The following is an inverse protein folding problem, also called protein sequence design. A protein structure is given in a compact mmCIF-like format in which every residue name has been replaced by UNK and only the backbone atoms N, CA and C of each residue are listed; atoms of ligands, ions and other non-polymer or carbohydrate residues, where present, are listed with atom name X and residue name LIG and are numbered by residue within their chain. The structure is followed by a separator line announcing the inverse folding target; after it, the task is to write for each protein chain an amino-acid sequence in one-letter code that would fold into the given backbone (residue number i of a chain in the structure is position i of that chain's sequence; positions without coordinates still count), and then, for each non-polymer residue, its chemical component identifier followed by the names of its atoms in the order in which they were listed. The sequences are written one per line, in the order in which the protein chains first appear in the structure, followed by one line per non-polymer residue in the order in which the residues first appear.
data_IF_266950224181
#
_entry.id   IF_266950224181
#
_cell.length_a   1.000
_cell.length_b   1.000
_cell.length_c   1.000
_cell.angle_alpha   90.00
_cell.angle_beta   90.00
_cell.angle_gamma   90.00
#
_symmetry.space_group_name_H-M   'P 1'
#
loop_
_entity.id
_entity.type
_entity.pdbx_description
1 polymer ?
#
# COMPACT_ATOMS: atom_id res chain seq x y z
N UNK A 1 12.10 5.55 -15.37
CA UNK A 1 12.33 4.38 -16.26
C UNK A 1 11.95 2.96 -15.30
N UNK A 2 12.78 2.51 -14.79
CA UNK A 2 13.02 1.41 -13.65
C UNK A 2 11.07 1.44 -12.84
N UNK A 3 10.89 2.59 -12.56
CA UNK A 3 9.47 2.55 -11.49
C UNK A 3 8.72 2.32 -13.06
N UNK A 4 8.79 3.32 -13.64
CA UNK A 4 7.35 3.21 -14.95
C UNK A 4 7.02 1.64 -15.48
N UNK A 5 8.58 0.72 -15.56
CA UNK A 5 8.42 -0.50 -15.74
C UNK A 5 7.67 -1.37 -15.53
N UNK A 6 8.46 -1.06 -13.65
CA UNK A 6 7.37 -1.79 -12.71
C UNK A 6 6.11 -1.84 -12.27
N UNK A 7 5.78 -0.26 -12.49
CA UNK A 7 3.98 -0.25 -12.10
C UNK A 7 3.70 -0.79 -13.43
N UNK A 8 4.36 -0.55 -14.48
CA UNK A 8 3.13 -1.36 -15.91
C UNK A 8 3.10 -2.54 -15.94
N UNK A 9 4.15 -3.03 -15.29
CA UNK A 9 4.16 -4.71 -15.04
C UNK A 9 3.12 -5.80 -13.98
N UNK A 10 2.88 -4.37 -12.95
CA UNK A 10 2.77 -5.14 -11.92
C UNK A 10 0.82 -4.77 -12.19
N UNK A 11 0.67 -3.99 -12.27
CA UNK A 11 -0.70 -3.29 -13.25
C UNK A 11 -1.39 -4.56 -14.15
N UNK A 12 -0.58 -4.56 -15.39
CA UNK A 12 -0.71 -5.95 -16.05
C UNK A 12 -0.81 -7.25 -15.49
N UNK A 13 -0.31 -7.76 -14.45
CA UNK A 13 -0.42 -8.87 -13.58
C UNK A 13 -1.62 -8.93 -13.03
N UNK A 14 -2.05 -7.48 -12.44
CA UNK A 14 -3.08 -7.68 -11.50
C UNK A 14 -4.42 -7.57 -12.25
N UNK A 15 -4.37 -7.29 -13.14
CA UNK A 15 -5.28 -7.41 -14.51
C UNK A 15 -5.83 -8.20 -15.20
N UNK A 16 -4.70 -9.46 -14.51
CA UNK A 16 -5.02 -10.85 -15.31
C UNK A 16 -4.21 -11.39 -16.47
N UNK A 17 -3.21 -10.15 -16.79
CA UNK A 17 -2.28 -10.22 -18.16
C UNK A 17 -2.88 -10.18 -19.31
N UNK A 18 -2.73 -10.88 -20.22
CA UNK A 18 -3.65 -11.47 -21.55
C UNK A 18 -4.86 -12.33 -21.12
N UNK A 19 -5.19 -13.01 -19.91
CA UNK A 19 -6.35 -13.89 -19.92
C UNK A 19 -7.69 -13.26 -20.18
N UNK A 20 -7.60 -11.78 -20.57
CA UNK A 20 -8.92 -11.25 -20.95
C UNK A 20 -8.48 -11.41 -22.89
N UNK A 21 -9.24 -12.44 -23.31
CA UNK A 21 -9.73 -12.51 -24.51
C UNK A 21 -10.49 -11.08 -25.26
N UNK A 22 -9.54 -10.07 -25.96
CA UNK A 22 -10.45 -9.59 -26.56
C UNK A 22 -11.57 -10.37 -27.34
N UNK A 23 -12.61 -10.20 -27.04
CA UNK A 23 -13.52 -10.90 -28.26
C UNK A 23 -13.59 -10.57 -29.65
N UNK A 24 -12.68 -10.33 -30.30
CA UNK A 24 -12.77 -10.38 -32.07
C UNK A 24 -13.03 -11.89 -32.89
N UNK A 25 -13.91 -11.42 -33.45
CA UNK A 25 -14.59 -12.67 -34.51
C UNK A 25 -13.70 -13.02 -35.05
N UNK A 26 -14.04 -15.22 -35.20
CA UNK A 26 -13.03 -15.37 -36.83
C UNK A 26 -12.78 -14.89 -37.44
N UNK A 27 -11.35 -15.46 -37.82
CA UNK A 27 -10.70 -15.69 -38.98
C UNK A 27 -9.74 -16.89 -39.00
N UNK A 28 -9.71 -17.60 -40.03
CA UNK A 28 -9.22 -18.47 -40.01
C UNK A 28 -7.47 -19.49 -40.43
N UNK A 29 -7.02 -20.30 -39.88
CA UNK A 29 -6.34 -20.82 -40.54
C UNK A 29 -4.93 -20.77 -40.46
N UNK A 30 -3.38 -20.72 -39.98
CA UNK A 30 -2.49 -20.97 -40.14
C UNK A 30 -1.81 -21.67 -39.50
N UNK A 31 -1.28 -22.98 -39.44
CA UNK A 31 -0.75 -24.83 -39.61
C UNK A 31 0.58 -24.19 -38.28
N UNK A 32 0.62 -25.12 -37.59
CA UNK A 32 1.88 -24.86 -36.43
C UNK A 32 3.44 -25.15 -36.86
N UNK A 33 4.31 -24.04 -36.34
CA UNK A 33 5.51 -24.17 -36.37
C UNK A 33 6.00 -24.68 -34.43
N UNK A 34 7.14 -25.89 -34.78
CA UNK A 34 6.84 -26.45 -33.69
C UNK A 34 8.04 -25.44 -32.08
N UNK A 35 7.04 -25.75 -31.24
CA UNK A 35 7.83 -24.23 -30.25
C UNK A 35 8.18 -25.79 -29.41
N UNK A 36 9.72 -26.10 -28.90
CA UNK A 36 10.20 -27.07 -27.80
C UNK A 36 9.19 -27.24 -26.93
N UNK A 37 8.79 -28.29 -26.55
CA UNK A 37 7.89 -28.76 -25.22
C UNK A 37 8.77 -28.98 -23.96
N UNK A 38 9.31 -27.50 -23.31
CA UNK A 38 10.00 -27.82 -22.31
C UNK A 38 8.83 -28.34 -21.08
N UNK A 39 8.50 -29.02 -20.51
CA UNK A 39 7.65 -30.06 -19.61
C UNK A 39 7.33 -28.78 -18.78
N UNK A 40 5.56 -28.30 -18.58
CA UNK A 40 5.25 -27.60 -17.82
C UNK A 40 5.54 -28.13 -16.77
N UNK A 41 6.16 -27.31 -15.72
CA UNK A 41 6.55 -27.43 -14.30
C UNK A 41 5.35 -27.64 -13.58
N UNK A 42 4.50 -28.75 -13.08
CA UNK A 42 3.33 -28.77 -12.13
C UNK A 42 2.96 -27.43 -11.53
N UNK A 43 2.21 -26.42 -11.82
CA UNK A 43 1.77 -25.32 -11.34
C UNK A 43 1.19 -26.15 -9.73
N UNK A 44 1.85 -26.51 -8.63
CA UNK A 44 1.44 -27.02 -7.77
C UNK A 44 1.06 -25.36 -6.88
N UNK A 45 0.63 -24.47 -7.30
CA UNK A 45 0.49 -22.77 -6.43
C UNK A 45 -0.58 -22.07 -7.30
N UNK A 46 -1.21 -21.19 -6.38
CA UNK A 46 -2.02 -20.17 -7.22
C UNK A 46 -1.58 -19.50 -8.66
N UNK A 47 -2.15 -19.14 -9.32
CA UNK A 47 -2.80 -18.14 -10.56
C UNK A 47 -1.30 -17.61 -10.69
N UNK A 48 -0.39 -18.11 -11.73
CA UNK A 48 0.90 -17.12 -12.01
C UNK A 48 1.08 -15.78 -11.87
N UNK A 49 0.41 -14.93 -12.36
CA UNK A 49 -0.22 -13.83 -12.46
C UNK A 49 0.25 -13.24 -10.62
N UNK A 50 -0.49 -13.74 -9.92
CA UNK A 50 -0.98 -13.23 -8.62
C UNK A 50 0.63 -13.28 -7.72
N UNK A 51 1.20 -14.48 -7.86
CA UNK A 51 2.38 -15.01 -7.60
C UNK A 51 3.48 -14.41 -8.01
N UNK A 52 3.57 -14.22 -9.43
CA UNK A 52 5.13 -13.24 -9.83
C UNK A 52 4.60 -11.56 -9.40
N UNK A 53 3.49 -11.07 -9.40
CA UNK A 53 2.75 -10.08 -8.86
C UNK A 53 3.36 -9.76 -7.10
N UNK A 54 2.84 -10.45 -6.40
CA UNK A 54 3.28 -10.52 -5.04
C UNK A 54 4.84 -10.71 -4.67
N UNK A 55 5.51 -11.98 -5.48
CA UNK A 55 6.88 -11.53 -5.49
C UNK A 55 8.12 -10.74 -5.98
N UNK A 56 7.20 -9.74 -6.90
CA UNK A 56 7.97 -8.95 -7.44
C UNK A 56 7.55 -7.38 -6.46
N UNK A 57 6.22 -7.51 -6.01
CA UNK A 57 5.90 -6.21 -4.58
C UNK A 57 7.18 -6.84 -3.38
N UNK A 58 7.23 -7.98 -3.26
CA UNK A 58 8.16 -8.02 -1.84
C UNK A 58 9.80 -7.91 -2.15
N UNK A 59 10.20 -8.31 -3.42
CA UNK A 59 11.70 -7.90 -4.21
C UNK A 59 12.04 -6.47 -4.18
N UNK A 60 11.02 -5.82 -4.30
CA UNK A 60 11.39 -4.28 -5.01
C UNK A 60 10.92 -3.71 -3.32
N UNK A 61 9.92 -3.51 -2.29
CA UNK A 61 9.60 -3.30 -1.03
C UNK A 61 10.90 -3.67 0.27
N UNK A 62 11.13 -4.44 -0.24
CA UNK A 62 12.31 -5.36 0.99
C UNK A 62 13.88 -4.98 0.86
N UNK A 63 14.05 -4.54 -0.66
CA UNK A 63 15.53 -4.15 -1.47
C UNK A 63 16.28 -5.42 -1.51
N UNK A 64 15.58 -6.73 -1.70
CA UNK A 64 16.41 -8.07 -0.89
C UNK A 64 16.46 -8.59 -2.55
N UNK A 65 17.47 -9.85 -2.51
CA UNK A 65 17.44 -10.50 -3.87
C UNK A 65 16.55 -11.57 -4.03
N UNK A 66 16.24 -12.45 -5.12
CA UNK A 66 14.92 -13.06 -5.23
C UNK A 66 15.54 -14.18 -4.17
N UNK A 67 16.76 -14.87 -4.42
CA UNK A 67 16.66 -15.85 -3.06
C UNK A 67 16.31 -15.71 -2.02
N UNK A 68 16.20 -14.09 -1.46
CA UNK A 68 15.34 -14.06 -0.02
C UNK A 68 14.04 -14.05 -0.08
N UNK A 69 13.59 -13.36 -1.48
CA UNK A 69 11.77 -13.19 -1.37
C UNK A 69 11.23 -14.83 -1.61
N UNK A 70 12.24 -15.75 -2.19
CA UNK A 70 12.00 -17.25 -2.21
C UNK A 70 11.58 -18.16 -1.05
N UNK A 71 12.42 -16.98 -0.08
CA UNK A 71 12.74 -18.42 1.09
C UNK A 71 12.02 -17.34 2.30
N UNK A 72 11.14 -16.69 2.46
CA UNK A 72 9.98 -15.75 2.80
C UNK A 72 8.83 -17.07 3.40
N UNK A 73 8.97 -17.29 4.80
CA UNK A 73 7.96 -18.02 5.33
C UNK A 73 6.87 -17.28 6.70
N UNK A 74 6.04 -18.14 6.59
CA UNK A 74 4.75 -17.19 7.68
C UNK A 74 5.29 -16.46 8.69
N UNK A 75 6.50 -17.03 9.37
CA UNK A 75 7.20 -17.05 10.62
C UNK A 75 8.25 -15.51 10.46
N UNK A 76 8.48 -14.80 9.49
CA UNK A 76 8.97 -13.89 8.93
C UNK A 76 8.13 -12.96 9.00
N UNK A 77 6.72 -12.94 8.25
CA UNK A 77 5.84 -11.66 8.29
C UNK A 77 5.05 -11.47 9.62
N UNK A 78 4.97 -10.15 10.05
CA UNK A 78 4.28 -9.81 11.17
C UNK A 78 3.37 -8.65 10.79
N UNK A 79 2.78 -8.33 11.06
CA UNK A 79 1.82 -7.12 11.52
C UNK A 79 2.63 -5.97 12.56
N UNK A 80 3.11 -4.86 12.39
CA UNK A 80 3.52 -4.45 13.44
C UNK A 80 2.87 -2.89 13.19
N UNK A 81 2.16 -2.35 14.22
CA UNK A 81 1.29 -1.36 14.11
C UNK A 81 0.06 -1.40 12.38
N UNK A 82 0.79 -0.56 11.58
CA UNK A 82 0.17 -0.16 10.17
C UNK A 82 1.16 -1.04 9.38
N UNK A 83 2.39 -1.47 9.50
CA UNK A 83 2.90 -1.91 8.77
C UNK A 83 3.38 -3.21 8.25
N UNK A 84 3.48 -3.86 7.04
CA UNK A 84 4.49 -5.28 7.50
C UNK A 84 5.61 -5.41 7.91
N UNK A 85 6.03 -5.92 8.82
CA UNK A 85 7.52 -6.54 9.01
C UNK A 85 7.88 -7.45 8.70
N UNK A 86 8.52 -7.38 7.93
CA UNK A 86 9.68 -8.96 7.49
C UNK A 86 10.94 -9.14 8.13
N UNK A 87 11.53 -10.31 8.64
CA UNK A 87 12.90 -10.71 9.35
C UNK A 87 13.39 -11.58 8.40
N UNK A 88 14.27 -11.15 7.95
CA UNK A 88 15.03 -12.55 7.12
C UNK A 88 16.15 -13.25 8.18
N UNK A 89 16.15 -14.71 8.00
CA UNK A 89 17.04 -15.86 8.71
C UNK A 89 18.34 -15.45 8.35
N UNK A 90 18.55 -14.87 6.87
CA UNK A 90 20.00 -15.17 6.23
C UNK A 90 20.39 -14.40 5.39
N UNK A 91 21.17 -13.55 5.36
CA UNK A 91 21.32 -13.00 4.16
C UNK A 91 23.39 -13.07 3.63
N UNK A 92 23.26 -13.23 2.55
CA UNK A 92 24.28 -12.86 1.26
C UNK A 92 25.84 -12.59 2.17
N UNK A 93 25.25 -11.45 3.10
CA UNK A 93 26.66 -10.78 3.58
C UNK A 93 26.88 -11.24 5.14
N UNK A 94 25.76 -12.69 5.55
CA UNK A 94 26.32 -13.37 6.97
C UNK A 94 27.72 -14.54 6.44
N UNK A 95 28.67 -14.39 6.60
CA UNK A 95 29.74 -14.91 6.58
C UNK A 95 29.95 -15.36 8.22
N UNK A 96 29.99 -14.81 9.21
CA UNK A 96 29.60 -14.74 10.32
C UNK A 96 28.83 -14.82 11.64
N UNK A 97 27.72 -14.41 11.18
CA UNK A 97 26.42 -15.16 12.24
C UNK A 97 25.90 -13.58 13.08
N UNK A 98 26.33 -12.92 11.90
CA UNK A 98 25.99 -11.19 12.05
C UNK A 98 24.60 -10.87 12.63
N UNK A 99 24.25 -10.24 13.16
CA UNK A 99 23.23 -9.70 14.31
C UNK A 99 22.21 -9.19 12.78
N UNK A 100 22.70 -8.51 11.72
CA UNK A 100 22.45 -7.95 10.48
C UNK A 100 20.95 -8.62 9.94
N UNK A 101 21.09 -9.74 9.96
CA UNK A 101 20.00 -10.53 9.38
C UNK A 101 19.09 -10.50 10.20
N UNK A 102 18.72 -10.09 11.15
CA UNK A 102 17.09 -9.74 12.09
C UNK A 102 16.42 -8.47 11.98
N UNK A 103 17.86 -7.74 11.61
CA UNK A 103 16.93 -6.29 11.09
C UNK A 103 15.75 -6.73 10.42
N UNK A 104 14.41 -6.01 10.75
CA UNK A 104 13.53 -5.94 10.63
C UNK A 104 13.42 -4.96 9.66
N UNK A 105 12.43 -5.27 8.40
CA UNK A 105 12.28 -4.59 7.36
C UNK A 105 10.38 -3.99 7.27
N UNK A 106 10.44 -2.70 7.21
CA UNK A 106 8.96 -2.39 7.30
C UNK A 106 8.46 -2.17 5.94
N UNK A 107 7.09 -2.87 5.14
CA UNK A 107 6.54 -2.50 4.23
C UNK A 107 5.25 -1.91 4.61
N UNK A 108 4.68 -0.44 4.27
CA UNK A 108 3.39 0.37 4.37
C UNK A 108 2.83 -0.55 2.83
N UNK A 109 1.62 -0.05 3.58
CA UNK A 109 0.24 0.04 2.56
C UNK A 109 0.68 1.14 1.44
N UNK A 110 0.18 0.79 0.42
CA UNK A 110 0.18 2.17 -0.71
C UNK A 110 -1.66 2.07 -1.21
N UNK A 111 -2.26 2.98 -0.21
CA UNK A 111 -3.86 3.39 -0.42
C UNK A 111 -4.27 4.02 -1.58
N UNK A 112 -3.62 4.61 -2.07
CA UNK A 112 -3.46 5.55 -3.31
C UNK A 112 -3.33 4.78 -4.83
N UNK A 113 -2.72 3.96 -4.61
CA UNK A 113 -2.48 2.80 -5.93
C UNK A 113 -2.81 1.61 -5.39
N UNK A 114 -3.77 0.74 -5.62
CA UNK A 114 -4.27 -0.19 -5.24
C UNK A 114 -3.42 -1.72 -5.99
N UNK A 115 -2.95 -1.14 -7.00
CA UNK A 115 -2.26 -1.98 -7.87
C UNK A 115 -1.15 -2.59 -7.11
N UNK A 116 -0.24 -1.52 -6.73
CA UNK A 116 0.68 -1.58 -6.36
C UNK A 116 0.71 -1.78 -4.96
N UNK A 117 -0.39 -2.06 -4.38
CA UNK A 117 -0.56 -2.44 -2.50
C UNK A 117 0.09 -3.52 -2.12
N UNK A 118 1.39 -3.36 -1.56
CA UNK A 118 1.91 -4.80 -1.39
C UNK A 118 0.57 -5.74 -0.50
N UNK A 119 -0.23 -5.24 0.39
CA UNK A 119 -1.33 -5.93 1.50
C UNK A 119 -2.25 -6.33 0.73
N UNK A 120 -2.67 -5.41 -0.33
CA UNK A 120 -4.00 -6.18 -1.59
C UNK A 120 -3.28 -7.24 -2.73
N UNK A 121 -2.20 -7.24 -2.47
CA UNK A 121 -1.33 -8.18 -3.77
C UNK A 121 -1.58 -9.61 -2.93
N UNK A 122 -0.85 -9.17 -1.12
CA UNK A 122 -0.59 -10.58 -0.34
C UNK A 122 -2.11 -11.15 -0.12
N UNK A 123 -3.28 -10.70 0.16
CA UNK A 123 -4.57 -10.55 0.21
C UNK A 123 -4.80 -11.63 -0.95
N UNK A 124 -4.87 -11.09 -2.14
CA UNK A 124 -5.16 -11.55 -3.33
C UNK A 124 -4.35 -13.17 -3.42
N UNK A 125 -3.45 -12.72 -3.23
CA UNK A 125 -2.44 -14.31 -3.64
C UNK A 125 -2.54 -15.40 -2.18
N UNK A 126 -3.37 -15.15 -0.81
CA UNK A 126 -3.80 -15.78 -0.20
C UNK A 126 -4.75 -16.59 -0.49
N UNK A 127 -5.99 -15.96 -1.36
CA UNK A 127 -7.44 -16.64 -2.00
C UNK A 127 -6.85 -17.69 -2.65
N UNK A 128 -5.49 -17.40 -3.23
CA UNK A 128 -5.39 -18.56 -4.07
C UNK A 128 -4.37 -19.50 -3.52
N UNK A 129 -4.21 -19.06 -2.55
CA UNK A 129 -3.28 -20.35 -1.58
C UNK A 129 -4.07 -21.59 -1.41
N UNK A 130 -3.34 -22.67 -1.79
CA UNK A 130 -3.67 -23.89 -1.90
C UNK A 130 -2.98 -25.03 -0.94
N UNK A 131 -1.38 -24.98 -0.52
CA UNK A 131 -1.03 -25.63 -0.21
C UNK A 131 -1.56 -25.31 1.58
N UNK A 132 -1.58 -26.63 2.66
CA UNK A 132 -2.08 -26.19 3.96
C UNK A 132 -1.08 -26.69 4.40
N UNK A 133 0.28 -27.40 4.40
CA UNK A 133 1.14 -27.85 4.99
C UNK A 133 2.78 -27.06 5.25
N UNK A 134 2.38 -26.12 4.37
CA UNK A 134 3.82 -25.74 3.63
C UNK A 134 3.92 -24.27 4.58
N UNK A 135 4.90 -23.95 5.19
CA UNK A 135 5.06 -22.66 6.18
C UNK A 135 5.86 -21.69 5.55
N UNK A 136 5.83 -21.81 4.14
CA UNK A 136 6.75 -20.81 3.22
C UNK A 136 5.48 -20.39 2.68
N UNK A 137 5.91 -19.13 2.50
CA UNK A 137 5.00 -17.85 1.95
C UNK A 137 5.06 -18.04 0.42
N UNK A 138 5.90 -19.12 -0.52
CA UNK A 138 6.02 -19.31 -1.76
C UNK A 138 6.24 -20.81 -1.80
N UNK A 139 5.22 -21.63 -1.64
CA UNK A 139 5.48 -23.03 -1.42
C UNK A 139 6.04 -23.74 -2.90
N UNK A 140 7.13 -24.71 -3.04
CA UNK A 140 7.93 -25.62 -3.81
C UNK A 140 9.45 -25.13 -3.94
N UNK A 141 9.88 -25.16 -4.96
CA UNK A 141 11.33 -25.16 -4.86
C UNK A 141 11.41 -23.92 -6.41
N UNK A 142 12.75 -23.45 -6.20
CA UNK A 142 13.27 -22.21 -7.84
C UNK A 142 11.96 -21.38 -8.16
N UNK A 143 11.36 -20.63 -7.05
CA UNK A 143 10.59 -19.90 -7.29
C UNK A 143 11.13 -18.46 -7.66
N UNK A 144 12.37 -18.24 -7.88
CA UNK A 144 12.86 -17.28 -8.35
C UNK A 144 13.06 -17.29 -9.81
N UNK A 145 13.37 -18.43 -10.07
CA UNK A 145 13.39 -19.07 -11.49
C UNK A 145 11.82 -18.71 -12.09
N UNK A 146 10.87 -19.11 -11.07
CA UNK A 146 9.69 -18.89 -11.42
C UNK A 146 9.23 -17.30 -11.94
N UNK A 147 9.62 -16.43 -10.94
CA UNK A 147 9.18 -14.94 -10.82
C UNK A 147 10.05 -14.83 -12.14
N UNK A 148 11.22 -15.01 -12.58
CA UNK A 148 11.96 -14.64 -13.51
C UNK A 148 11.59 -14.71 -15.37
N UNK A 149 11.01 -15.91 -14.75
CA UNK A 149 10.52 -16.52 -15.90
C UNK A 149 9.41 -15.67 -16.27
N UNK A 150 8.26 -15.93 -15.19
CA UNK A 150 6.62 -15.22 -15.46
C UNK A 150 7.05 -13.32 -16.11
N UNK A 151 7.91 -13.11 -15.18
CA UNK A 151 8.64 -11.79 -15.86
C UNK A 151 8.70 -11.71 -17.19
N UNK A 152 9.73 -12.16 -17.84
CA UNK A 152 10.35 -12.93 -19.56
C UNK A 152 8.57 -12.88 -20.69
N UNK A 153 7.94 -13.38 -19.47
CA UNK A 153 6.50 -14.17 -20.68
C UNK A 153 5.88 -12.76 -20.42
N UNK A 154 5.93 -11.91 -19.52
CA UNK A 154 5.10 -10.65 -19.61
C UNK A 154 5.89 -9.41 -20.57
N UNK A 155 6.75 -9.83 -20.14
CA UNK A 155 7.93 -8.17 -20.86
C UNK A 155 7.42 -8.79 -22.84
N UNK A 156 7.32 -10.37 -23.19
CA UNK A 156 7.30 -10.09 -23.97
C UNK A 156 5.55 -10.06 -24.93
N UNK A 157 4.61 -9.24 -23.67
CA UNK A 157 3.06 -9.40 -24.46
C UNK A 157 3.35 -8.32 -25.05
N UNK A 158 2.68 -8.03 -25.99
CA UNK A 158 2.68 -7.11 -27.06
C UNK A 158 2.59 -5.82 -26.63
N UNK A 159 1.19 -5.85 -25.33
CA UNK A 159 1.44 -4.68 -24.90
C UNK A 159 2.32 -3.98 -24.15
N UNK A 160 3.01 -4.79 -23.32
CA UNK A 160 4.36 -4.23 -22.61
C UNK A 160 5.28 -3.93 -23.99
N UNK A 161 5.72 -4.70 -24.61
CA UNK A 161 6.88 -4.83 -25.71
C UNK A 161 6.54 -3.20 -26.54
N UNK A 162 5.03 -3.10 -26.86
CA UNK A 162 5.04 -1.86 -27.56
C UNK A 162 5.37 -0.55 -26.26
N UNK A 163 4.68 -0.90 -24.97
CA UNK A 163 5.13 0.45 -23.94
C UNK A 163 6.56 0.65 -23.71
N UNK A 164 7.62 -0.32 -23.79
CA UNK A 164 8.91 -0.53 -23.50
C UNK A 164 9.56 0.41 -24.95
N UNK A 165 8.98 0.06 -26.03
CA UNK A 165 9.89 0.41 -27.63
C UNK A 165 9.59 2.06 -27.64
N UNK A 166 8.26 2.29 -27.19
CA UNK A 166 8.20 3.78 -27.41
C UNK A 166 8.56 4.48 -26.22
N UNK A 167 8.91 4.09 -25.22
CA UNK A 167 9.63 4.41 -24.03
C UNK A 167 11.42 4.48 -24.04
N UNK A 168 11.99 3.72 -24.92
CA UNK A 168 13.23 3.50 -25.41
C UNK A 168 13.98 2.31 -24.72
N UNK A 169 13.48 1.67 -24.09
CA UNK A 169 13.78 0.86 -23.07
C UNK A 169 14.35 -0.49 -23.73
N UNK A 170 15.40 -1.44 -22.77
CA UNK A 170 15.84 -2.44 -23.51
C UNK A 170 14.78 -3.55 -23.70
N UNK A 171 15.16 -4.58 -24.48
CA UNK A 171 14.86 -5.78 -24.47
C UNK A 171 14.20 -6.94 -23.01
N UNK A 172 13.35 -7.57 -23.59
CA UNK A 172 13.10 -8.54 -22.06
C UNK A 172 14.06 -9.11 -21.20
N UNK A 173 15.23 -9.86 -22.39
CA UNK A 173 16.50 -10.14 -21.85
C UNK A 173 16.80 -9.39 -20.48
N UNK A 174 16.82 -7.98 -20.83
CA UNK A 174 17.99 -7.21 -20.14
C UNK A 174 17.42 -6.54 -18.61
N UNK A 175 16.06 -7.64 -18.25
CA UNK A 175 15.37 -7.74 -17.05
C UNK A 175 15.31 -8.84 -16.16
N UNK A 176 15.41 -8.76 -15.24
CA UNK A 176 15.56 -9.68 -14.11
C UNK A 176 14.59 -9.91 -12.97
N UNK A 177 14.69 -10.89 -12.02
CA UNK A 177 14.37 -10.48 -10.73
C UNK A 177 15.46 -9.76 -10.07
N UNK A 178 16.53 -9.03 -10.28
CA UNK A 178 17.58 -8.09 -9.96
C UNK A 178 17.37 -6.73 -10.20
N UNK A 179 16.50 -6.81 -11.48
CA UNK A 179 15.97 -5.01 -12.04
C UNK A 179 14.99 -4.56 -10.88
N UNK A 180 14.11 -5.65 -10.51
CA UNK A 180 13.28 -4.43 -9.15
C UNK A 180 14.13 -4.12 -8.07
N UNK A 181 14.85 -4.92 -7.01
CA UNK A 181 16.15 -4.19 -6.32
C UNK A 181 16.88 -3.12 -6.55
N UNK A 182 17.27 -3.07 -7.79
CA UNK A 182 18.01 -2.06 -8.36
C UNK A 182 17.64 -0.93 -9.01
N UNK A 183 15.94 -1.24 -9.44
CA UNK A 183 15.36 0.06 -9.94
C UNK A 183 14.62 0.84 -8.07
N UNK A 184 14.50 -0.22 -7.45
CA UNK A 184 13.75 0.38 -5.87
C UNK A 184 14.49 1.25 -5.14
N UNK A 185 16.24 0.51 -5.12
CA UNK A 185 17.55 1.33 -4.45
C UNK A 185 17.31 2.83 -5.20
N UNK A 186 17.12 2.65 -6.75
CA UNK A 186 18.11 4.11 -7.40
C UNK A 186 16.44 4.82 -7.21
N UNK A 187 15.03 4.20 -7.03
CA UNK A 187 14.22 5.65 -6.43
C UNK A 187 14.41 5.51 -5.02
N UNK A 188 14.43 4.86 -4.13
CA UNK A 188 15.01 5.51 -2.71
C UNK A 188 15.98 6.55 -2.52
N UNK A 189 17.16 6.41 -4.07
CA UNK A 189 18.43 7.60 -3.52
C UNK A 189 17.77 8.66 -3.82
N UNK A 190 16.61 8.31 -5.11
CA UNK A 190 15.97 9.51 -5.88
C UNK A 190 14.99 10.53 -5.23
N UNK A 191 14.62 9.91 -4.06
CA UNK A 191 12.90 10.07 -3.55
C UNK A 191 13.41 11.11 -2.53
N UNK A 192 14.14 11.37 -2.23
CA UNK A 192 14.47 11.96 -0.65
C UNK A 192 15.93 13.13 -0.08
N UNK A 193 15.98 14.04 -0.36
CA UNK A 193 17.37 14.64 -0.47
C UNK A 193 17.85 15.13 0.98
N UNK A 194 17.72 14.23 1.63
CA UNK A 194 18.18 13.82 3.06
C UNK A 194 19.53 12.72 3.71
N UNK A 195 20.31 13.28 4.16
CA UNK A 195 21.61 12.32 4.43
C UNK A 195 21.01 10.94 4.93
N UNK A 196 20.21 11.49 6.10
CA UNK A 196 19.96 10.13 6.71
C UNK A 196 19.33 8.90 5.99
N UNK A 197 18.35 9.18 4.95
CA UNK A 197 17.76 8.12 3.65
C UNK A 197 18.85 6.94 2.80
N UNK A 198 19.86 7.44 2.87
CA UNK A 198 21.00 7.11 2.17
C UNK A 198 21.39 5.68 2.58
N UNK A 199 22.02 5.82 3.98
CA UNK A 199 22.31 4.69 4.65
C UNK A 199 21.54 3.72 5.34
N UNK A 200 20.37 4.23 5.79
CA UNK A 200 18.87 3.51 5.57
C UNK A 200 18.43 2.39 4.46
N UNK A 201 18.72 2.95 3.09
CA UNK A 201 18.89 2.57 2.08
C UNK A 201 19.72 1.46 1.94
N UNK A 202 21.17 1.68 2.43
CA UNK A 202 22.40 0.63 2.22
C UNK A 202 22.48 -0.30 3.20
N UNK A 203 22.03 0.09 4.60
CA UNK A 203 21.56 -1.19 5.67
C UNK A 203 20.45 -1.98 4.71
N UNK A 204 19.21 -0.95 4.67
CA UNK A 204 18.07 -1.97 4.34
C UNK A 204 18.34 -2.85 3.15
N UNK A 205 19.17 -2.79 2.04
CA UNK A 205 19.70 -4.00 1.32
C UNK A 205 20.76 -4.53 1.54
N UNK A 206 20.77 -4.41 2.64
CA UNK A 206 21.72 -5.78 2.89
C UNK A 206 23.28 -5.28 2.83
N UNK A 207 24.10 -3.81 2.36
CA UNK A 207 25.34 -3.96 1.80
C UNK A 207 25.88 -3.45 3.07
N UNK A 208 27.35 -4.01 2.91
CA UNK A 208 28.23 -3.56 3.88
C UNK A 208 28.48 -2.33 4.27
N UNK A 209 28.59 -1.70 4.70
CA UNK A 209 29.67 0.13 5.22
C UNK A 209 30.89 -0.11 5.31
N UNK A 210 31.80 0.23 4.79
CA UNK A 210 33.07 0.15 5.01
C UNK A 210 33.76 0.95 5.79
N UNK A 211 34.62 0.48 6.46
CA UNK A 211 35.80 1.04 7.35
C UNK A 211 35.37 0.93 8.80
N UNK A 212 35.54 2.42 9.22
CA UNK A 212 35.75 2.52 11.15
C UNK A 212 34.31 2.93 11.39
N UNK A 213 33.12 3.42 9.85
CA UNK A 213 31.43 3.86 9.91
C UNK A 213 30.65 2.82 10.20
N UNK A 214 31.35 1.33 10.30
CA UNK A 214 31.00 -0.54 10.38
C UNK A 214 30.37 0.23 11.81
N UNK A 215 30.97 0.62 12.65
CA UNK A 215 31.14 0.47 14.15
C UNK A 215 30.04 1.86 14.68
N UNK A 216 29.52 2.51 13.97
CA UNK A 216 28.59 3.30 14.10
C UNK A 216 27.37 3.27 13.95
N UNK A 217 27.05 3.25 12.85
CA UNK A 217 26.28 2.73 11.68
C UNK A 217 25.08 1.64 11.75
N UNK A 218 24.26 1.78 12.53
CA UNK A 218 23.50 0.78 13.10
C UNK A 218 22.37 1.05 12.54
N UNK A 219 21.78 -0.30 12.31
CA UNK A 219 19.85 0.03 11.78
C UNK A 219 19.18 0.67 12.69
N UNK A 220 18.35 1.46 12.37
CA UNK A 220 17.33 1.90 12.98
C UNK A 220 15.98 2.10 12.66
N UNK A 221 14.98 1.80 13.73
CA UNK A 221 13.34 1.39 13.21
C UNK A 221 12.79 2.46 12.38
N UNK A 222 12.85 3.42 12.83
CA UNK A 222 12.30 5.18 12.78
C UNK A 222 12.54 5.28 11.22
N UNK A 223 14.28 4.93 11.06
CA UNK A 223 14.78 5.24 9.10
C UNK A 223 14.23 4.22 8.70
N UNK A 224 14.10 3.00 8.88
CA UNK A 224 13.45 1.43 7.78
C UNK A 224 11.80 1.60 7.42
N UNK A 225 11.59 2.37 8.53
CA UNK A 225 9.80 2.56 8.51
C UNK A 225 9.72 3.55 7.57
N UNK A 226 10.66 4.71 7.17
CA UNK A 226 10.27 5.41 6.51
C UNK A 226 10.86 5.01 5.05
N UNK A 227 11.82 4.69 4.82
CA UNK A 227 12.48 3.73 3.71
C UNK A 227 10.76 2.86 3.55
N UNK A 228 10.42 2.43 4.17
CA UNK A 228 9.30 1.21 4.07
C UNK A 228 7.87 2.16 3.33
N UNK A 229 7.40 3.41 3.67
CA UNK A 229 6.94 4.39 3.18
C UNK A 229 6.92 4.87 2.01
N UNK A 230 8.18 5.26 1.68
CA UNK A 230 9.14 5.62 0.70
C UNK A 230 9.05 5.31 -0.53
N UNK A 231 9.59 3.73 0.04
CA UNK A 231 9.13 2.57 -1.54
C UNK A 231 8.02 2.28 -1.66
N UNK A 232 7.11 1.92 -0.97
CA UNK A 232 5.72 1.88 -1.39
C UNK A 232 4.79 2.96 -2.80
N UNK A 233 5.72 3.62 -3.02
CA UNK A 233 5.57 5.18 -3.75
C UNK A 233 4.41 6.17 -3.30
N UNK A 234 4.43 6.24 -1.85
CA UNK A 234 3.64 6.87 -0.90
C UNK A 234 4.61 8.67 -1.15
N UNK A 235 4.24 9.73 -1.59
CA UNK A 235 4.84 11.15 -1.92
C UNK A 235 4.99 11.62 -0.81
N UNK A 236 6.44 11.74 -0.16
CA UNK A 236 7.12 12.13 0.27
C UNK A 236 7.64 13.17 0.66
N UNK A 237 6.55 14.31 -0.37
CA UNK A 237 6.76 16.25 -0.41
C UNK A 237 5.41 16.67 0.27
N UNK A 238 3.98 15.26 0.17
CA UNK A 238 3.01 15.30 0.74
C UNK A 238 2.55 15.12 1.94
N UNK A 239 1.59 15.70 2.90
CA UNK A 239 1.15 15.01 4.19
C UNK A 239 0.45 14.14 3.61
N UNK A 240 0.48 13.39 2.33
CA UNK A 240 -0.20 12.04 1.66
C UNK A 240 0.54 11.10 2.48
N UNK A 241 2.39 11.02 2.29
CA UNK A 241 2.95 10.44 3.15
C UNK A 241 2.53 9.90 4.31
N UNK A 242 1.93 10.22 5.59
CA UNK A 242 1.05 9.83 6.48
C UNK A 242 -0.22 8.89 6.16
N UNK A 243 -0.38 9.04 5.12
CA UNK A 243 -1.67 7.96 4.79
C UNK A 243 -1.69 6.56 5.79
N UNK A 244 -2.44 6.25 6.48
CA UNK A 244 -3.21 5.05 6.93
C UNK A 244 -3.48 4.22 5.96
N UNK A 245 -3.36 2.44 5.65
CA UNK A 245 -3.60 1.83 5.29
C UNK A 245 -5.31 1.52 5.54
N UNK A 246 -6.25 1.06 4.63
CA UNK A 246 -7.16 0.33 5.46
C UNK A 246 -7.10 -0.52 6.86
N UNK A 247 -7.50 -0.26 7.60
CA UNK A 247 -7.46 -1.04 8.86
C UNK A 247 -8.90 -1.31 9.20
N UNK A 248 -8.89 -2.27 10.67
CA UNK A 248 -9.92 -1.79 11.49
C UNK A 248 -9.66 -1.48 12.93
N UNK A 249 -10.62 -0.54 13.14
CA UNK A 249 -10.60 0.23 14.63
C UNK A 249 -10.58 -0.41 15.83
N UNK A 250 -9.98 -0.29 16.53
CA UNK A 250 -9.89 -0.76 17.98
C UNK A 250 -11.47 -1.05 18.61
N UNK A 251 -12.27 -0.52 17.73
CA UNK A 251 -13.69 -0.61 18.30
C UNK A 251 -13.97 -1.90 18.02
N UNK A 252 -13.66 -2.79 16.98
CA UNK A 252 -13.68 -4.16 16.58
C UNK A 252 -13.42 -5.17 17.51
N UNK A 253 -12.60 -4.97 18.23
CA UNK A 253 -11.89 -6.12 19.43
C UNK A 253 -12.84 -5.52 20.36
N UNK A 254 -13.60 -5.21 20.55
CA UNK A 254 -14.46 -4.52 21.67
C UNK A 254 -16.00 -5.22 21.69
N UNK A 255 -16.12 -5.83 20.35
CA UNK A 255 -17.45 -6.30 19.89
C UNK A 255 -17.56 -7.76 19.79
N UNK A 256 -17.61 -8.67 20.14
CA UNK A 256 -17.81 -10.09 20.30
C UNK A 256 -18.41 -10.56 19.07
N UNK A 257 -19.25 -9.92 18.52
CA UNK A 257 -19.96 -10.11 17.22
C UNK A 257 -19.02 -10.10 15.78
N UNK A 258 -18.67 -8.98 16.47
CA UNK A 258 -17.52 -8.29 14.74
C UNK A 258 -16.18 -9.28 15.11
N UNK A 259 -15.60 -9.73 15.93
CA UNK A 259 -14.47 -10.86 16.02
C UNK A 259 -14.80 -11.84 15.69
N UNK A 260 -16.15 -12.80 16.00
CA UNK A 260 -16.59 -13.54 15.51
C UNK A 260 -16.62 -14.02 13.87
N UNK A 261 -17.03 -12.58 13.34
CA UNK A 261 -17.44 -11.93 11.97
C UNK A 261 -15.92 -11.95 11.17
N UNK A 262 -15.15 -11.74 11.75
CA UNK A 262 -13.54 -10.83 10.93
C UNK A 262 -13.32 -13.11 10.84
N UNK A 263 -13.19 -13.81 11.91
CA UNK A 263 -12.54 -15.07 12.12
C UNK A 263 -13.54 -15.70 10.84
N UNK A 264 -14.89 -15.96 10.90
CA UNK A 264 -15.87 -16.36 9.59
C UNK A 264 -14.98 -15.41 8.35
N UNK A 265 -15.32 -14.06 7.80
CA UNK A 265 -14.37 -13.76 7.11
C UNK A 265 -13.61 -14.14 6.60
N UNK A 266 -12.65 -14.24 7.25
CA UNK A 266 -11.03 -14.57 6.95
C UNK A 266 -11.29 -16.54 6.51
N UNK A 267 -11.75 -17.46 7.18
CA UNK A 267 -11.78 -18.65 6.89
C UNK A 267 -12.95 -19.10 5.36
N UNK A 268 -13.43 -17.68 5.25
CA UNK A 268 -14.10 -18.03 3.72
C UNK A 268 -12.94 -17.17 2.81
N UNK A 269 -12.10 -16.45 2.96
CA UNK A 269 -11.10 -16.08 1.99
C UNK A 269 -9.88 -16.87 2.33
N UNK A 270 -9.78 -17.45 2.99
CA UNK A 270 -8.08 -17.98 3.27
C UNK A 270 -8.37 -19.40 4.04
N UNK A 271 -9.07 -20.81 3.36
CA UNK A 271 -9.49 -21.49 3.90
C UNK A 271 -8.29 -22.20 3.73
N UNK A 272 -7.49 -22.34 3.39
CA UNK A 272 -5.95 -22.97 3.03
C UNK A 272 -4.79 -22.47 4.09
N UNK A 273 -5.25 -21.80 5.10
CA UNK A 273 -4.57 -21.04 6.10
C UNK A 273 -4.53 -21.22 7.63
N UNK A 274 -5.43 -22.10 7.67
CA UNK A 274 -6.50 -22.51 9.20
C UNK A 274 -4.85 -23.21 10.12
N UNK A 275 -4.56 -24.04 9.11
CA UNK A 275 -3.53 -24.58 9.95
C UNK A 275 -1.87 -24.25 10.21
N UNK A 276 -1.73 -23.52 9.76
CA UNK A 276 -0.38 -22.26 9.13
C UNK A 276 -0.79 -21.26 10.23
N UNK A 277 -2.13 -20.88 10.43
CA UNK A 277 -2.50 -19.85 11.67
C UNK A 277 -2.45 -19.96 13.13
N UNK A 278 -2.61 -21.72 13.30
CA UNK A 278 -2.33 -22.27 14.67
C UNK A 278 -1.07 -22.56 14.42
N UNK A 279 -0.27 -22.64 13.56
CA UNK A 279 1.25 -23.11 13.78
C UNK A 279 2.06 -21.53 14.19
N UNK A 280 1.46 -20.66 13.51
CA UNK A 280 1.96 -18.98 12.93
C UNK A 280 0.37 -18.33 13.93
N UNK A 281 0.92 -17.70 15.34
CA UNK A 281 0.11 -17.21 15.41
C UNK A 281 -0.27 -15.82 15.28
N UNK A 282 1.05 -15.40 15.08
CA UNK A 282 0.71 -13.35 14.70
C UNK A 282 0.67 -13.79 13.17
N UNK A 283 0.57 -14.81 12.35
CA UNK A 283 0.40 -14.45 11.05
C UNK A 283 -1.46 -14.07 11.03
N UNK A 284 -2.36 -14.41 12.37
CA UNK A 284 -3.82 -13.82 12.38
C UNK A 284 -4.04 -12.60 11.91
N UNK A 285 -2.63 -11.52 12.80
CA UNK A 285 -3.20 -10.18 12.38
C UNK A 285 -2.72 -9.91 11.15
N UNK A 286 -1.77 -10.11 10.17
CA UNK A 286 -1.82 -10.34 8.79
C UNK A 286 -2.97 -10.82 8.32
N UNK A 287 -3.33 -11.37 8.13
CA UNK A 287 -4.79 -12.11 7.00
C UNK A 287 -5.83 -11.28 7.51
N UNK A 288 -6.00 -10.60 8.91
CA UNK A 288 -7.33 -9.53 9.34
C UNK A 288 -6.69 -8.53 8.83
N UNK A 289 -5.88 -7.71 8.44
CA UNK A 289 -5.29 -6.66 7.41
C UNK A 289 -5.66 -7.21 6.07
N UNK A 290 -5.10 -7.91 5.87
CA UNK A 290 -5.79 -8.45 4.16
C UNK A 290 -6.86 -8.83 4.27
N UNK A 291 -7.88 -8.53 4.98
CA UNK A 291 -9.68 -9.34 5.09
C UNK A 291 -9.84 -7.96 4.64
N UNK A 292 -9.38 -6.75 5.30
CA UNK A 292 -9.74 -5.25 5.51
C UNK A 292 -9.51 -4.65 3.78
N UNK A 293 -8.47 -5.37 3.60
CA UNK A 293 -7.53 -4.63 1.91
C UNK A 293 -9.08 -5.10 1.23
N UNK A 294 -9.58 -6.13 1.13
CA UNK A 294 -10.57 -6.79 0.33
C UNK A 294 -11.67 -6.28 0.53
N UNK A 295 -12.13 -6.14 1.45
CA UNK A 295 -13.66 -5.20 1.91
C UNK A 295 -13.75 -3.95 1.91
N UNK A 296 -12.37 -3.34 2.09
CA UNK A 296 -12.29 -1.74 1.77
C UNK A 296 -12.18 -1.23 0.42
N UNK A 297 -11.84 -2.43 -0.53
CA UNK A 297 -11.72 -2.39 -1.71
C UNK A 297 -12.93 -2.94 -2.81
N UNK A 298 -13.38 -3.63 -2.55
CA UNK A 298 -14.93 -4.17 -2.84
C UNK A 298 -15.04 -3.90 -4.27
N UNK A 299 -15.57 -2.29 -4.37
CA UNK A 299 -16.11 -1.87 -5.54
C UNK A 299 -14.71 -2.11 -6.89
N UNK A 300 -13.56 -1.62 -6.27
CA UNK A 300 -12.44 -1.55 -7.41
C UNK A 300 -12.23 -2.70 -7.72
N UNK A 301 -12.34 -3.91 -7.23
CA UNK A 301 -12.22 -4.95 -7.20
C UNK A 301 -13.07 -5.44 -8.37
N UNK A 302 -14.16 -5.34 -8.01
CA UNK A 302 -15.64 -6.29 -9.01
C UNK A 302 -14.99 -5.32 -10.22
N UNK A 303 -14.38 -4.07 -10.72
CA UNK A 303 -14.03 -3.85 -12.14
C UNK A 303 -12.92 -4.05 -12.01
N UNK A 304 -11.15 -3.76 -11.58
CA UNK A 304 -10.23 -4.10 -11.98
C UNK A 304 -10.11 -5.86 -12.29
N UNK A 305 -10.39 -6.50 -11.79
CA UNK A 305 -9.98 -8.15 -11.50
C UNK A 305 -10.53 -8.76 -12.59
N UNK A 306 -9.82 -9.74 -13.71
CA UNK A 306 -10.90 -10.58 -14.44
C UNK A 306 -12.31 -11.51 -14.26
N UNK A 307 -13.08 -11.16 -14.94
CA UNK A 307 -14.28 -11.76 -14.97
C UNK A 307 -13.98 -13.15 -14.58
N UNK A 308 -12.97 -14.15 -14.88
CA UNK A 308 -12.49 -15.48 -13.84
C UNK A 308 -11.78 -15.37 -12.78
N UNK A 309 -11.58 -14.44 -12.12
CA UNK A 309 -11.15 -13.99 -11.06
C UNK A 309 -11.21 -14.87 -9.59
N UNK A 310 -10.80 -15.90 -9.36
CA UNK A 310 -10.52 -17.04 -8.05
C UNK A 310 -11.34 -16.10 -6.97
N UNK A 311 -11.70 -14.70 -6.97
CA UNK A 311 -12.19 -14.17 -5.83
C UNK A 311 -13.37 -13.71 -5.92
N UNK A 312 -13.92 -13.65 -7.37
CA UNK A 312 -15.38 -13.38 -7.95
C UNK A 312 -16.03 -14.42 -7.17
N UNK A 313 -15.27 -16.05 -7.71
CA UNK A 313 -16.41 -17.45 -6.83
C UNK A 313 -16.07 -17.33 -5.39
N UNK A 314 -15.37 -16.53 -4.79
CA UNK A 314 -15.15 -17.10 -3.01
C UNK A 314 -15.82 -16.43 -2.60
N UNK A 315 -16.53 -17.41 -1.70
CA UNK A 315 -17.88 -17.35 -0.35
C UNK A 315 -18.30 -16.32 0.37
N UNK A 316 -16.95 -14.98 0.58
CA UNK A 316 -16.93 -13.86 0.95
C UNK A 316 -17.95 -12.89 0.24
N UNK A 317 -17.50 -13.13 -1.45
CA UNK A 317 -18.11 -12.37 -2.23
C UNK A 317 -19.74 -12.46 -2.24
N UNK A 318 -20.32 -14.21 -1.81
CA UNK A 318 -21.53 -14.48 -2.11
C UNK A 318 -22.62 -13.56 -1.93
N UNK A 319 -23.91 -13.43 -2.03
CA UNK A 319 -24.70 -12.47 -1.44
C UNK A 319 -25.12 -12.96 0.10
N UNK A 320 -25.47 -14.07 0.10
CA UNK A 320 -25.68 -14.41 1.66
C UNK A 320 -24.78 -13.91 2.76
N UNK A 321 -23.25 -13.43 2.46
CA UNK A 321 -22.41 -12.92 2.98
C UNK A 321 -22.32 -11.66 3.25
N UNK A 322 -23.27 -11.00 2.34
CA UNK A 322 -23.40 -9.70 1.86
C UNK A 322 -23.77 -8.66 3.64
N UNK A 323 -24.36 -9.14 4.67
CA UNK A 323 -24.53 -8.26 5.62
C UNK A 323 -23.54 -8.40 6.69
N UNK A 324 -22.16 -9.57 6.51
CA UNK A 324 -21.15 -9.73 6.88
C UNK A 324 -20.05 -9.10 6.34
N UNK A 325 -20.07 -8.71 5.18
CA UNK A 325 -19.21 -7.74 4.95
C UNK A 325 -19.62 -6.08 4.91
N UNK A 326 -21.23 -5.87 4.87
CA UNK A 326 -21.55 -4.85 5.44
C UNK A 326 -21.01 -4.46 6.94
N UNK A 327 -21.38 -5.44 7.90
CA UNK A 327 -21.00 -5.48 8.95
C UNK A 327 -19.43 -4.94 9.80
N UNK A 328 -18.25 -5.88 9.05
CA UNK A 328 -17.19 -5.59 8.29
C UNK A 328 -17.15 -3.82 8.45
N UNK A 329 -17.33 -3.72 7.20
CA UNK A 329 -17.01 -2.64 6.30
C UNK A 329 -17.56 -1.09 7.61
N UNK A 330 -18.15 -1.18 8.33
CA UNK A 330 -18.23 -0.23 9.58
C UNK A 330 -17.45 0.01 10.32
N UNK A 331 -16.54 -1.01 10.43
CA UNK A 331 -15.15 -0.69 11.62
C UNK A 331 -14.12 -0.60 10.91
N UNK A 332 -13.88 -0.31 9.42
CA UNK A 332 -12.49 0.07 8.59
C UNK A 332 -12.42 1.62 8.71
N UNK A 333 -11.29 1.66 9.04
CA UNK A 333 -10.99 2.81 9.25
C UNK A 333 -9.76 2.72 8.07
N UNK A 334 -9.16 4.33 7.94
CA UNK A 334 -7.95 4.50 7.29
C UNK A 334 -7.66 4.84 5.53
N UNK A 335 -7.16 4.42 4.97
CA UNK A 335 -7.42 5.08 3.23
C UNK A 335 -7.81 6.41 3.34
N UNK A 336 -8.88 6.73 2.32
CA UNK A 336 -9.65 8.13 2.43
C UNK A 336 -10.70 7.93 3.68
N UNK A 337 -10.62 7.59 4.68
CA UNK A 337 -11.76 7.38 5.44
C UNK A 337 -11.48 7.82 6.75
N UNK A 338 -9.41 7.98 6.88
CA UNK A 338 -9.46 8.75 7.97
C UNK A 338 -8.69 9.93 7.67
N UNK A 339 -8.86 10.96 8.35
CA UNK A 339 -8.30 12.29 8.14
C UNK A 339 -7.04 12.04 8.27
N UNK A 340 -6.16 13.02 7.28
CA UNK A 340 -4.53 13.23 7.17
C UNK A 340 -4.13 13.44 8.81
N UNK A 341 -4.59 13.88 9.48
CA UNK A 341 -4.11 14.81 10.84
C UNK A 341 -4.45 13.65 11.70
N UNK A 342 -5.22 12.80 11.84
CA UNK A 342 -5.29 11.40 12.84
C UNK A 342 -4.26 10.38 12.38
N UNK A 343 -4.37 10.39 10.94
CA UNK A 343 -3.28 9.36 10.56
C UNK A 343 -2.01 9.92 10.80
N UNK A 344 -1.63 11.06 10.33
CA UNK A 344 -0.08 11.54 10.93
C UNK A 344 0.17 11.23 12.91
N UNK A 345 -0.65 11.01 13.33
CA UNK A 345 -0.44 10.79 14.48
C UNK A 345 -0.28 9.44 15.31
N UNK A 346 -0.78 8.19 14.49
CA UNK A 346 -1.14 7.32 14.54
C UNK A 346 -0.13 6.52 14.02
N UNK A 347 0.49 7.27 12.23
CA UNK A 347 1.44 6.34 11.91
C UNK A 347 2.80 6.29 11.93
N UNK A 348 3.79 5.10 11.38
CA UNK A 348 5.21 5.02 11.72
C UNK A 348 5.87 5.43 10.76
N UNK A 349 7.24 6.16 10.90
CA UNK A 349 8.10 6.25 9.94
C UNK A 349 7.84 7.55 8.98
N UNK A 350 7.24 8.46 9.76
CA UNK A 350 6.41 9.97 9.66
C UNK A 350 8.09 10.91 9.81
N UNK A 351 8.74 11.64 8.49
CA UNK A 351 9.13 12.60 9.18
C UNK A 351 9.01 13.78 9.44
N UNK A 352 9.30 14.74 10.47
CA UNK A 352 9.21 15.63 11.05
C UNK A 352 8.51 17.18 9.90
N UNK A 353 9.36 17.04 8.64
CA UNK A 353 8.37 17.84 7.82
C UNK A 353 7.39 17.93 7.45
N UNK A 354 6.37 16.35 7.43
CA UNK A 354 5.16 16.05 7.35
C UNK A 354 4.39 16.19 8.17
N UNK A 355 4.91 16.43 9.02
CA UNK A 355 4.08 16.77 10.40
C UNK A 355 4.29 18.07 10.53
N UNK A 356 4.91 18.85 10.07
CA UNK A 356 5.16 20.51 10.26
C UNK A 356 4.24 20.74 9.30
N UNK A 357 4.42 20.04 7.50
CA UNK A 357 2.91 20.09 6.75
C UNK A 357 1.77 19.80 7.07
N UNK A 358 1.63 19.19 7.99
CA UNK A 358 0.09 19.17 8.75
C UNK A 358 -0.34 20.22 9.59
N UNK A 359 0.68 20.48 10.58
CA UNK A 359 0.22 21.39 11.60
C UNK A 359 -0.07 23.06 10.88
N UNK A 360 1.02 22.98 9.83
CA UNK A 360 0.47 24.25 8.36
C UNK A 360 -0.59 24.68 8.09
N UNK A 361 -1.27 23.11 7.37
CA UNK A 361 -2.50 22.64 6.58
C UNK A 361 -3.36 23.24 7.88
N UNK A 362 -3.31 22.54 9.06
CA UNK A 362 -4.09 23.06 10.16
C UNK A 362 -4.54 24.36 10.51
N UNK A 363 -3.33 25.21 10.65
CA UNK A 363 -3.14 26.83 10.99
C UNK A 363 -4.02 27.45 9.99
N UNK A 364 -3.71 26.64 8.49
CA UNK A 364 -4.59 27.39 7.56
C UNK A 364 -5.45 27.29 7.33
N UNK A 365 -6.19 26.45 7.87
CA UNK A 365 -7.62 25.87 7.21
C UNK A 365 -8.74 26.58 8.82
N UNK A 366 -7.73 26.78 10.09
CA UNK A 366 -8.52 27.74 11.37
C UNK A 366 -8.46 29.11 10.56
N UNK A 367 -7.81 29.90 10.27
CA UNK A 367 -7.57 30.66 9.75
C UNK A 367 -8.68 31.17 8.63
N UNK A 368 -9.06 30.48 7.57
CA UNK A 368 -10.32 30.28 7.01
C UNK A 368 -11.63 30.40 7.37
N UNK A 369 -11.73 29.42 8.79
CA UNK A 369 -12.87 29.52 8.93
C UNK A 369 -12.91 30.62 10.68
N UNK A 370 -12.12 31.04 10.97
CA UNK A 370 -12.34 31.79 11.86
C UNK A 370 -12.53 33.60 10.74
N UNK A 371 -12.33 33.72 9.43
CA UNK A 371 -12.52 34.63 8.74
C UNK A 371 -14.20 34.40 8.11
N UNK A 372 -14.18 32.90 8.13
CA UNK A 372 -15.78 32.83 7.95
C UNK A 372 -16.92 32.96 8.89
N UNK A 373 -16.46 32.92 9.98
CA UNK A 373 -16.94 33.00 10.99
C UNK A 373 -17.48 34.48 11.65
N UNK A 374 -15.76 35.34 11.48
CA UNK A 374 -16.11 37.01 11.15
C UNK A 374 -17.44 37.17 10.26
N UNK A 375 -17.32 36.97 9.39
CA UNK A 375 -17.69 37.55 7.61
C UNK A 375 -19.46 37.23 8.04
N UNK A 376 -19.87 35.77 8.93
CA UNK A 376 -21.07 35.30 9.52
C UNK A 376 -21.49 36.36 10.86
N UNK A 377 -20.76 36.71 11.54
CA UNK A 377 -21.13 37.65 12.65
C UNK A 377 -21.18 38.39 12.30
N UNK A 378 -20.38 39.37 11.53
CA UNK A 378 -20.57 41.07 11.02
C UNK A 378 -21.98 40.93 10.04
N UNK A 379 -22.60 39.75 9.25
CA UNK A 379 -23.39 40.00 8.58
C UNK A 379 -24.96 39.71 9.38
N UNK A 380 -24.79 39.17 10.38
CA UNK A 380 -25.81 39.21 11.91
C UNK A 380 -25.86 40.29 12.24
N UNK A 381 -24.72 40.94 12.90
CA UNK A 381 -24.89 42.26 13.81
C UNK A 381 -25.12 43.36 12.42
N UNK A 382 -25.00 43.27 11.17
CA UNK A 382 -25.59 44.54 10.18
C UNK A 382 -27.07 43.72 10.16
N UNK A 383 -27.59 42.69 9.90
CA UNK A 383 -29.40 42.40 9.34
C UNK A 383 -30.04 42.87 10.88
N UNK A 384 -29.25 43.00 12.00
CA UNK A 384 -30.13 42.96 13.14
C UNK A 384 -29.98 44.49 13.43
N UNK A 385 -28.90 45.63 12.88
CA UNK A 385 -28.70 46.79 12.81
C UNK A 385 -29.14 47.77 11.85
N UNK A 386 -29.15 46.76 10.39
CA UNK A 386 -29.53 47.68 9.29
C UNK A 386 -30.61 47.58 8.78
N UNK A 387 -31.33 48.11 8.85
CA UNK A 387 -32.87 47.88 7.58
C UNK A 387 -34.26 47.74 7.97
N UNK A 388 -34.76 48.62 9.07
CA UNK A 388 -36.31 48.77 9.17
C UNK A 388 -36.37 49.64 8.57
N UNK A 389 -36.17 49.87 7.06
CA UNK A 389 -37.50 50.63 6.26
C UNK A 389 -37.32 52.20 6.33
N UNK A 390 -36.40 53.00 7.05
CA UNK A 390 -36.66 54.36 7.71
C UNK A 390 -35.55 55.12 6.79
N UNK A 391 -35.58 55.88 6.05
CA UNK A 391 -34.44 57.00 5.35
C UNK A 391 -33.48 56.61 6.04
N UNK A 392 -32.52 56.80 6.25
CA UNK A 392 -31.58 56.70 6.93
C UNK A 392 -30.30 57.74 6.81
N UNK A 393 -29.74 59.02 7.14
CA UNK A 393 -29.42 60.00 7.07
C UNK A 393 -27.56 59.67 7.07
N UNK A 394 -26.40 60.20 6.30
CA UNK A 394 -25.01 59.99 6.55
C UNK A 394 -24.78 60.08 7.67
N UNK A 395 -25.25 60.96 8.51
CA UNK A 395 -24.95 61.35 9.82
C UNK A 395 -25.10 60.10 10.86
N UNK A 396 -26.45 59.21 10.64
CA UNK A 396 -26.73 58.10 11.86
C UNK A 396 -26.27 56.92 11.33
N UNK A 397 -26.31 57.05 9.92
CA UNK A 397 -25.28 55.59 9.39
C UNK A 397 -23.23 56.18 10.59
N UNK A 398 -22.68 56.68 10.16
CA UNK A 398 -21.50 56.81 10.90
C UNK A 398 -21.69 57.02 12.52
N UNK A 399 -22.54 57.30 13.33
CA UNK A 399 -22.38 56.71 14.54
C UNK A 399 -23.38 55.35 14.71
N UNK A 400 -23.85 54.37 14.05
CA UNK A 400 -23.66 53.26 14.05
C UNK A 400 -22.40 52.13 13.84
N UNK A 401 -21.94 52.77 12.87
CA UNK A 401 -20.47 52.31 12.38
C UNK A 401 -19.65 52.41 13.54
N UNK A 402 -19.64 53.39 14.38
CA UNK A 402 -18.63 53.17 15.90
C UNK A 402 -19.19 52.22 16.92
N UNK A 403 -20.49 52.60 16.96
CA UNK A 403 -21.22 51.24 18.10
C UNK A 403 -21.17 50.18 17.54
N UNK A 404 -21.11 49.92 16.45
CA UNK A 404 -20.57 48.88 15.66
C UNK A 404 -18.67 48.08 15.63
N UNK A 405 -18.11 49.42 15.68
CA UNK A 405 -16.90 48.90 15.48
C UNK A 405 -16.40 48.29 17.27
N UNK A 406 -17.31 49.45 18.02
CA UNK A 406 -17.08 48.84 19.43
C UNK A 406 -17.67 47.64 20.09
N UNK A 407 -18.44 47.54 19.69
CA UNK A 407 -19.09 45.72 19.96
C UNK A 407 -18.12 45.01 19.13
N UNK A 408 -17.97 44.68 18.08
CA UNK A 408 -16.85 43.95 17.39
C UNK A 408 -15.80 43.71 18.24
N UNK A 409 -14.47 45.29 18.80
CA UNK A 409 -13.66 45.63 19.57
C UNK A 409 -13.79 44.16 20.98
N UNK A 410 -15.05 44.49 21.46
CA UNK A 410 -15.18 44.16 22.29
C UNK A 410 -15.58 42.19 22.32
N UNK A 411 -16.01 41.83 21.46
CA UNK A 411 -15.96 40.58 21.25
C UNK A 411 -14.97 39.48 20.70
N UNK A 412 -13.89 40.62 19.90
CA UNK A 412 -12.67 40.09 19.31
C UNK A 412 -11.08 39.93 20.18
N UNK A 413 -11.44 40.62 21.52
CA UNK A 413 -10.37 40.62 22.86
C UNK A 413 -10.85 40.18 23.94
N UNK A 414 -11.64 39.35 24.07
CA UNK A 414 -12.18 38.24 25.04
C UNK A 414 -11.64 36.81 24.44
#
# INVERSE_FOLDING_TARGET
MMVDLFELVLTFWFRGGNGARESTPDASAASPVSASTRPARPDKGCSSNRFAHLFSLLSWNLLCRSDNTERISFHHVKLQNDTLKVTFSHTKSDVAGDARCSDPKHVDANPARPEECLWLSLALYLCSYSDRDSLRLFPGNEQSSRARDALHIALKQPVLERAMSAMGWGSASDYGCHSWRKGATSFCFGGFAGVGSTLAVILRGGWSIVGAKERYIHWQAAADQFIGRLITGLPSNKIDFALLPPLFANSLLLESNAVQALTFARDLLFPALGGVMEKVPEFTAVTSMCVTQIIYRKKFLQAALPNNDVLHTNPLRQRRNRGLVDALDKHITGGSRTSLSDAVHSTTGIPPLTIISSALADIQSAKFNSIAEMQEALTSVLDENVFDGQTVSNYSLGKKFEELEGALKDEFLA
#
